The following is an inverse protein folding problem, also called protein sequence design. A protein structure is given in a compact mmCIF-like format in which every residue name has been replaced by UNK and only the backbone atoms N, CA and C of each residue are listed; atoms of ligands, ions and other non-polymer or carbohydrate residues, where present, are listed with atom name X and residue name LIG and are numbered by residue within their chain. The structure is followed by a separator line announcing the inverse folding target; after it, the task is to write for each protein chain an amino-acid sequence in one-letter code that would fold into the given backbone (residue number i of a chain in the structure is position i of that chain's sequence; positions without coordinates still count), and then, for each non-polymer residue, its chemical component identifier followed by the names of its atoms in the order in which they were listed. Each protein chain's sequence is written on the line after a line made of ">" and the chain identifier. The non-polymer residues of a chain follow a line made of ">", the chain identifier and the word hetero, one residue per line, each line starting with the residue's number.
data_IF_505687617246
#
_entry.id   IF_505687617246
#
_cell.length_a   1.000
_cell.length_b   1.000
_cell.length_c   1.000
_cell.angle_alpha   90.00
_cell.angle_beta   90.00
_cell.angle_gamma   90.00
#
_symmetry.space_group_name_H-M   'P 1'
#
loop_
_entity.id
_entity.type
_entity.pdbx_description
1 polymer ?
#
# COMPACT_ATOMS: atom_id res chain seq x y z
N UNK A 1 -4.37 -3.20 -3.34
CA UNK A 1 -3.54 -2.52 -2.05
C UNK A 1 -4.05 -3.75 -0.83
N UNK A 2 -2.98 -4.12 -0.19
CA UNK A 2 -3.17 -5.25 0.51
C UNK A 2 -3.98 -5.01 1.77
N UNK A 3 -4.83 -5.45 2.51
CA UNK A 3 -5.09 -4.70 3.78
C UNK A 3 -4.18 -4.52 4.89
N UNK A 4 -2.79 -5.43 4.90
CA UNK A 4 -1.76 -5.03 6.18
C UNK A 4 -1.34 -3.55 5.39
N UNK A 5 -1.20 -3.11 3.89
CA UNK A 5 -0.48 -2.48 3.91
C UNK A 5 -1.43 -1.05 4.26
N UNK A 6 -2.86 -0.87 3.35
CA UNK A 6 -3.68 -0.24 3.92
C UNK A 6 -4.01 0.58 5.36
N UNK A 7 -3.45 -0.44 6.09
CA UNK A 7 -3.85 -0.37 7.33
C UNK A 7 -3.05 0.64 7.78
N UNK A 8 -1.81 -0.26 7.80
CA UNK A 8 -0.53 0.87 7.96
C UNK A 8 -0.63 2.24 7.83
N UNK A 9 -1.04 2.53 5.84
CA UNK A 9 -0.72 3.80 5.66
C UNK A 9 -1.84 4.81 6.06
N UNK A 10 -3.09 4.21 6.40
CA UNK A 10 -4.03 4.79 7.36
C UNK A 10 -3.86 5.44 8.45
N UNK A 11 -2.44 5.00 8.95
CA UNK A 11 -1.80 5.04 10.74
C UNK A 11 -0.71 5.92 10.41
N UNK A 12 0.19 6.53 9.45
CA UNK A 12 1.07 7.03 8.43
C UNK A 12 0.23 8.49 8.10
N UNK A 13 1.29 9.35 8.60
CA UNK A 13 1.52 10.81 8.21
C UNK A 13 1.82 10.48 6.26
N UNK A 14 0.74 11.18 5.80
CA UNK A 14 0.82 10.95 4.09
C UNK A 14 0.49 12.56 3.94
N UNK A 15 0.73 12.99 2.71
CA UNK A 15 0.57 13.87 1.54
C UNK A 15 -0.51 14.24 1.14
N UNK A 16 -1.60 15.51 0.86
CA UNK A 16 -2.67 14.92 1.03
C UNK A 16 -3.42 14.73 -0.20
N UNK A 17 -2.40 13.96 -1.03
CA UNK A 17 -2.65 13.47 -2.36
C UNK A 17 -2.61 11.95 -2.37
N UNK A 18 -1.78 11.23 -1.54
CA UNK A 18 -1.72 10.25 -0.97
C UNK A 18 -3.19 9.80 -0.03
N UNK A 19 -3.34 10.84 0.59
CA UNK A 19 -4.76 10.77 1.76
C UNK A 19 -5.68 10.50 0.71
N UNK A 20 -5.93 11.39 0.07
CA UNK A 20 -6.85 11.50 -0.79
C UNK A 20 -7.54 10.01 -1.89
N UNK A 21 -6.42 9.60 -2.48
CA UNK A 21 -6.29 8.71 -2.82
C UNK A 21 -6.96 7.23 -2.11
N UNK A 22 -6.38 7.18 -0.98
CA UNK A 22 -7.19 6.33 0.08
C UNK A 22 -8.24 6.41 0.40
N UNK A 23 -8.84 7.84 0.80
CA UNK A 23 -10.16 7.44 1.34
C UNK A 23 -11.00 7.41 -0.14
N UNK A 24 -10.72 8.14 -0.89
CA UNK A 24 -11.57 7.36 -2.00
C UNK A 24 -11.09 5.59 -2.91
N UNK A 25 -10.14 5.20 -2.22
CA UNK A 25 -10.16 3.80 -2.00
C UNK A 25 -11.07 2.79 -2.15
N UNK A 26 -11.78 1.79 -2.59
CA UNK A 26 -12.79 1.07 -2.89
C UNK A 26 -12.30 -0.04 -2.14
N UNK A 27 -12.71 -0.53 -1.29
CA UNK A 27 -12.65 -1.88 -0.57
C UNK A 27 -13.11 -3.02 -0.38
N UNK A 28 -12.50 -3.82 -1.49
CA UNK A 28 -13.22 -5.23 -2.02
C UNK A 28 -12.85 -6.60 -0.92
N UNK A 29 -13.59 -6.52 -0.40
CA UNK A 29 -14.13 -8.00 0.80
C UNK A 29 -13.66 -9.23 0.10
N UNK A 30 -12.53 -10.33 0.44
CA UNK A 30 -12.84 -11.84 0.06
C UNK A 30 -12.12 -12.26 1.13
N UNK A 31 -13.29 -13.87 1.64
CA UNK A 31 -13.05 -14.02 2.56
C UNK A 31 -12.76 -13.39 4.03
N UNK A 32 -11.78 -13.61 5.14
CA UNK A 32 -11.21 -13.12 6.14
C UNK A 32 -10.44 -12.13 5.97
N UNK A 33 -10.21 -11.60 4.80
CA UNK A 33 -9.49 -10.49 4.48
C UNK A 33 -10.26 -9.62 3.55
N UNK A 34 -9.56 -8.13 3.31
CA UNK A 34 -9.93 -7.15 1.99
C UNK A 34 -9.02 -6.91 1.37
N UNK A 35 -8.99 -6.31 0.24
CA UNK A 35 -8.02 -5.44 -0.37
C UNK A 35 -8.93 -4.38 -1.18
N UNK A 36 -7.96 -3.10 -0.78
CA UNK A 36 -8.56 -1.88 -1.09
C UNK A 36 -7.98 -1.41 -2.59
N UNK A 37 -8.86 -1.16 -3.38
CA UNK A 37 -8.49 -0.57 -4.77
C UNK A 37 -8.60 0.39 -4.57
N UNK A 38 -6.91 1.21 -4.97
CA UNK A 38 -6.80 2.66 -5.19
C UNK A 38 -6.61 3.08 -6.58
N UNK A 39 -7.32 3.87 -7.11
CA UNK A 39 -7.26 4.37 -8.20
C UNK A 39 -6.37 5.68 -8.49
N UNK A 40 -4.83 5.68 -8.56
CA UNK A 40 -4.02 7.20 -8.48
C UNK A 40 -3.29 6.92 -9.54
N UNK A 41 -2.96 7.91 -9.75
CA UNK A 41 -1.57 8.09 -10.78
C UNK A 41 -0.78 7.48 -10.06
N UNK A 42 0.59 6.54 -11.00
CA UNK A 42 1.87 5.97 -10.60
C UNK A 42 2.36 7.08 -9.41
N UNK A 43 2.48 8.12 -9.59
CA UNK A 43 3.68 8.62 -8.71
C UNK A 43 2.79 9.11 -7.33
N UNK A 44 1.83 8.94 -7.20
CA UNK A 44 0.80 8.62 -5.72
C UNK A 44 1.32 7.41 -4.95
N UNK A 45 1.10 5.95 -6.37
CA UNK A 45 1.59 4.46 -5.62
C UNK A 45 2.90 4.44 -5.35
N UNK A 46 3.97 5.19 -5.78
CA UNK A 46 4.79 4.79 -5.93
C UNK A 46 5.67 6.09 -4.39
N UNK A 47 4.75 6.78 -3.97
CA UNK A 47 4.91 7.62 -2.86
C UNK A 47 4.61 6.81 -1.54
N UNK A 48 3.11 6.10 -1.57
CA UNK A 48 2.49 5.18 -1.10
C UNK A 48 3.55 4.11 -0.56
N UNK A 49 4.14 3.47 -1.85
CA UNK A 49 5.53 2.53 -1.34
C UNK A 49 6.28 2.75 -0.65
N UNK A 50 7.12 3.98 -0.94
CA UNK A 50 7.64 4.47 0.06
C UNK A 50 7.52 4.55 1.55
N UNK A 51 6.51 5.00 1.59
CA UNK A 51 6.05 5.26 3.13
C UNK A 51 5.91 3.46 3.86
N UNK A 52 5.76 2.85 3.28
CA UNK A 52 5.69 1.43 2.98
C UNK A 52 6.99 0.42 3.46
N UNK A 53 8.19 1.36 3.17
CA UNK A 53 8.96 0.82 3.39
C UNK A 53 9.59 0.23 5.07
N UNK A 54 9.07 0.99 5.86
CA UNK A 54 8.91 1.01 7.85
C UNK A 54 8.44 -0.36 8.12
N UNK A 55 7.72 -1.51 6.81
CA UNK A 55 7.32 -2.84 7.08
C UNK A 55 7.85 -3.65 6.96
N UNK A 56 9.45 -3.46 6.30
CA UNK A 56 10.69 -4.39 6.17
C UNK A 56 11.25 -4.32 7.42
N UNK A 57 10.37 -3.46 8.44
CA UNK A 57 11.55 -3.61 9.82
C UNK A 57 12.22 -2.62 9.66
N UNK A 58 13.23 -2.19 10.89
CA UNK A 58 14.13 -1.46 11.53
C UNK A 58 15.20 -1.19 12.22
N UNK A 59 15.63 -0.38 12.59
CA UNK A 59 17.03 -0.83 13.63
C UNK A 59 16.12 -1.13 15.26
N UNK A 60 16.12 -1.81 15.89
CA UNK A 60 14.91 -2.62 17.30
C UNK A 60 13.71 -3.01 16.82
N UNK A 61 13.04 -3.13 15.43
CA UNK A 61 11.77 -3.52 15.52
C UNK A 61 12.03 -4.53 14.25
N UNK A 62 11.79 -5.88 14.78
CA UNK A 62 11.88 -7.01 14.11
C UNK A 62 10.43 -6.94 12.73
N UNK A 63 11.22 -7.34 11.35
CA UNK A 63 10.03 -7.33 10.40
C UNK A 63 9.01 -8.22 10.42
N UNK A 64 7.62 -8.00 10.59
CA UNK A 64 6.65 -8.87 10.75
C UNK A 64 6.82 -10.01 9.00
N UNK A 65 6.47 -10.94 9.17
CA UNK A 65 6.17 -11.40 7.90
C UNK A 65 5.27 -11.25 7.23
N UNK A 66 4.01 -11.29 7.27
CA UNK A 66 2.62 -10.87 6.79
C UNK A 66 2.82 -9.19 6.71
N UNK A 67 3.61 -8.62 7.39
CA UNK A 67 3.57 -7.12 6.88
C UNK A 67 4.39 -7.25 5.58
N UNK A 68 5.85 -8.24 5.75
CA UNK A 68 6.90 -8.18 4.31
C UNK A 68 5.93 -8.39 3.04
N UNK A 69 5.15 -9.60 3.42
CA UNK A 69 4.55 -10.16 2.53
C UNK A 69 3.56 -9.06 1.55
N UNK A 70 2.90 -8.68 2.09
CA UNK A 70 1.94 -7.41 2.09
C UNK A 70 2.39 -6.42 1.42
N UNK A 71 3.78 -5.57 1.44
CA UNK A 71 4.66 -4.88 1.09
C UNK A 71 4.94 -5.14 -0.03
N UNK A 72 5.55 -6.44 -0.64
CA UNK A 72 6.38 -6.99 -1.46
C UNK A 72 4.59 -7.25 -2.85
N UNK A 73 3.81 -7.52 -2.03
CA UNK A 73 2.28 -7.51 -3.30
C UNK A 73 1.83 -6.34 -3.19
N UNK A 74 1.91 -5.17 -3.18
CA UNK A 74 1.75 -4.07 -3.23
C UNK A 74 2.99 -3.35 -4.70
N UNK A 75 3.95 -3.32 -4.26
CA UNK A 75 5.41 -3.34 -5.02
C UNK A 75 4.84 -3.93 -6.19
N UNK A 76 4.70 -5.43 -6.53
CA UNK A 76 4.58 -6.14 -7.37
C UNK A 76 3.01 -5.55 -8.08
N UNK A 77 1.58 -4.93 -7.62
CA UNK A 77 1.01 -4.61 -8.22
C UNK A 77 1.39 -2.94 -8.67
N UNK A 78 2.02 -2.18 -8.12
CA UNK A 78 2.37 -0.89 -8.57
C UNK A 78 3.09 -1.07 -9.86
N UNK A 79 4.06 -1.66 -9.47
CA UNK A 79 5.25 -2.38 -10.91
C UNK A 79 3.98 -2.59 -12.10
N UNK A 80 3.28 -3.93 -11.50
CA UNK A 80 2.06 -3.82 -13.08
C UNK A 80 1.81 -2.52 -13.48
N UNK A 81 1.04 -1.79 -12.91
CA UNK A 81 0.09 -0.70 -12.82
C UNK A 81 1.33 0.36 -13.78
N UNK A 82 2.44 0.25 -13.31
CA UNK A 82 3.23 1.45 -14.31
C UNK A 82 3.44 0.63 -15.04
N UNK A 83 3.65 -0.74 -15.72
CA UNK A 83 3.96 -1.30 -16.89
C UNK A 83 2.32 -0.95 -18.33
N UNK A 84 1.58 -0.75 -17.21
CA UNK A 84 -0.16 -0.96 -18.60
C UNK A 84 -0.10 1.22 -18.68
N UNK A 85 0.40 1.03 -18.88
CA UNK A 85 0.29 3.02 -18.98
C UNK A 85 -0.65 3.31 -19.26
N UNK A 86 -1.31 4.45 -19.37
CA UNK A 86 -2.49 5.24 -19.77
C UNK A 86 -3.37 4.56 -20.91
#
# INVERSE_FOLDING_TARGET
>A
MPAKVADFLRSTELDPAERDALDQGVTIRRGQGYTLRVSAVPAVHLGLLARCQSLDGGPGAPAVPAQRKARREYENLVSTLALTGP
#
